data_IF_783962419684
#
_entry.id   IF_783962419684
#
_cell.length_a   1.000
_cell.length_b   1.000
_cell.length_c   1.000
_cell.angle_alpha   90.00
_cell.angle_beta   90.00
_cell.angle_gamma   90.00
#
_symmetry.space_group_name_H-M   'P 1'
#
loop_
_entity.id
_entity.type
_entity.pdbx_description
1 polymer ?
#
# COMPACT_ATOMS: atom_id res chain seq x y z
N UNK A 1 9.75 -17.47 14.62
CA UNK A 1 8.94 -17.35 14.95
C UNK A 1 9.37 -15.44 15.49
N UNK A 2 10.13 -15.14 16.18
CA UNK A 2 10.19 -13.65 16.37
C UNK A 2 10.28 -13.03 14.69
N UNK A 3 10.95 -13.70 14.23
CA UNK A 3 11.40 -12.85 12.87
C UNK A 3 10.20 -12.92 12.21
N UNK A 4 9.25 -13.72 11.95
CA UNK A 4 8.02 -13.15 11.59
C UNK A 4 6.87 -12.22 12.23
N UNK A 5 6.98 -12.19 13.21
CA UNK A 5 6.24 -11.32 13.84
C UNK A 5 7.04 -9.62 13.49
N UNK A 6 8.13 -10.08 13.82
CA UNK A 6 8.78 -8.38 13.11
C UNK A 6 8.78 -8.21 11.88
N UNK A 7 8.98 -9.10 11.13
CA UNK A 7 8.58 -8.63 9.55
C UNK A 7 7.05 -8.31 9.50
N UNK A 8 5.70 -8.87 10.07
CA UNK A 8 4.48 -8.43 9.73
C UNK A 8 4.54 -7.05 10.81
N UNK A 9 4.74 -6.98 12.07
CA UNK A 9 4.83 -5.47 12.43
C UNK A 9 5.72 -4.47 11.95
N UNK A 10 6.76 -4.50 10.71
CA UNK A 10 7.54 -4.00 9.54
C UNK A 10 6.30 -3.39 8.71
N UNK A 11 5.78 -4.61 8.52
CA UNK A 11 4.93 -3.83 7.00
C UNK A 11 3.47 -2.96 7.97
N UNK A 12 2.68 -3.37 8.92
CA UNK A 12 1.81 -2.27 9.51
C UNK A 12 2.66 -1.55 10.15
N UNK A 13 3.53 -1.28 10.31
CA UNK A 13 4.35 0.31 10.15
C UNK A 13 4.36 1.03 9.38
N UNK A 14 4.72 0.19 8.02
CA UNK A 14 4.78 0.62 6.45
C UNK A 14 3.40 1.57 6.40
N UNK A 15 2.13 0.44 6.43
CA UNK A 15 1.10 0.98 6.74
C UNK A 15 0.44 2.31 7.46
N UNK A 16 0.87 2.25 8.56
CA UNK A 16 0.62 3.27 9.53
C UNK A 16 1.53 4.66 8.78
N UNK A 17 2.68 4.33 8.38
CA UNK A 17 3.27 5.69 7.72
C UNK A 17 2.96 6.07 6.99
N UNK A 18 1.89 5.35 5.54
CA UNK A 18 1.52 5.35 4.80
C UNK A 18 -0.31 6.23 4.87
N UNK A 19 -0.46 5.92 6.20
CA UNK A 19 -1.83 6.53 6.37
C UNK A 19 -1.70 8.02 7.15
N UNK A 20 -0.97 8.11 7.70
CA UNK A 20 0.07 9.42 7.82
C UNK A 20 0.50 10.57 7.17
N UNK A 21 1.11 10.32 6.04
CA UNK A 21 1.09 10.68 4.57
C UNK A 21 0.09 11.34 4.54
N UNK A 22 -1.04 10.70 4.10
CA UNK A 22 -2.11 10.89 3.59
C UNK A 22 -3.35 11.86 4.76
N UNK A 23 -2.72 11.52 5.98
CA UNK A 23 -3.10 12.48 7.18
C UNK A 23 -2.52 14.14 6.82
N UNK A 24 -1.44 14.14 6.48
CA UNK A 24 -0.98 15.50 6.41
C UNK A 24 -1.21 15.92 4.89
N UNK A 25 -1.69 15.05 3.86
CA UNK A 25 -2.92 15.91 2.84
C UNK A 25 -4.16 16.14 2.67
N UNK A 26 -4.52 15.50 3.71
CA UNK A 26 -5.74 15.82 3.90
C UNK A 26 -6.44 17.24 3.58
N UNK A 27 -5.81 18.46 4.05
CA UNK A 27 -6.22 19.56 3.96
C UNK A 27 -6.23 19.77 2.24
N UNK A 28 -5.35 19.30 1.74
CA UNK A 28 -5.33 19.54 -0.22
C UNK A 28 -6.38 18.82 -0.73
N UNK A 29 -6.87 17.57 0.01
CA UNK A 29 -8.25 16.71 -0.65
C UNK A 29 -9.28 17.52 -0.19
N UNK A 30 -9.59 17.78 1.01
CA UNK A 30 -10.48 18.72 1.46
C UNK A 30 -11.47 20.16 0.82
N UNK A 31 -9.74 20.87 0.33
CA UNK A 31 -10.21 22.39 -0.02
C UNK A 31 -9.88 22.21 -1.21
N UNK A 32 -9.18 21.38 -2.07
CA UNK A 32 -9.44 20.82 -3.19
C UNK A 32 -7.96 22.37 -3.85
N UNK A 33 -7.19 22.69 -2.66
CA UNK A 33 -6.28 23.83 -3.31
C UNK A 33 -4.76 23.49 -2.95
N UNK A 34 -3.80 24.23 -3.47
CA UNK A 34 -2.24 23.34 -3.01
C UNK A 34 -1.83 24.82 -3.00
N UNK A 35 -1.75 24.75 -1.67
CA UNK A 35 -0.99 25.74 -0.60
C UNK A 35 0.92 25.65 -0.89
N UNK A 36 1.05 24.58 -0.87
CA UNK A 36 2.86 24.64 -1.79
C UNK A 36 3.01 23.30 -2.42
N UNK A 37 3.21 23.64 -3.22
CA UNK A 37 3.85 22.41 -4.59
C UNK A 37 5.10 21.95 -4.44
N UNK A 38 5.90 22.60 -3.73
CA UNK A 38 7.78 22.08 -3.43
C UNK A 38 6.90 20.82 -2.10
N UNK A 39 6.35 21.43 -1.23
CA UNK A 39 6.20 20.95 0.30
C UNK A 39 5.41 19.28 -0.22
N UNK A 40 4.34 19.83 -0.87
CA UNK A 40 3.34 18.47 -1.65
C UNK A 40 4.15 17.61 -2.61
N UNK A 41 5.03 17.61 -3.33
CA UNK A 41 5.59 16.88 -4.13
C UNK A 41 6.61 16.40 -3.47
N UNK A 42 7.25 17.02 -2.20
CA UNK A 42 7.88 16.46 -1.35
C UNK A 42 7.48 15.26 -0.49
N UNK A 43 6.49 15.34 0.04
CA UNK A 43 5.04 14.09 0.71
C UNK A 43 4.98 13.13 0.20
N UNK A 44 4.00 13.28 -1.42
CA UNK A 44 4.06 12.73 -2.67
C UNK A 44 5.87 11.13 -3.03
N UNK A 45 7.06 12.34 -2.63
CA UNK A 45 7.89 11.05 -2.71
C UNK A 45 7.73 10.23 -2.04
N UNK A 46 8.02 10.88 -0.62
CA UNK A 46 8.04 9.65 0.93
C UNK A 46 6.85 8.67 0.76
N UNK A 47 5.82 9.05 0.25
CA UNK A 47 4.73 8.02 0.01
C UNK A 47 5.04 7.22 -0.92
N UNK A 48 5.87 7.51 -2.13
CA UNK A 48 6.43 6.34 -3.14
C UNK A 48 7.76 5.49 -2.52
N UNK A 49 8.53 6.57 -1.66
CA UNK A 49 9.33 5.48 -1.22
C UNK A 49 9.18 4.44 -0.52
N UNK A 50 8.35 4.65 0.38
CA UNK A 50 7.35 4.12 1.08
C UNK A 50 6.65 2.74 0.52
N UNK A 51 6.04 2.92 -0.25
CA UNK A 51 5.18 2.42 -1.03
C UNK A 51 6.15 1.09 -1.92
N UNK A 52 7.19 1.88 -2.65
CA UNK A 52 8.44 1.06 -3.08
C UNK A 52 8.96 -0.04 -2.44
N UNK A 53 8.95 0.08 -1.29
CA UNK A 53 9.72 -0.29 -0.15
C UNK A 53 8.55 -1.74 0.59
N UNK A 54 7.55 -1.40 0.95
CA UNK A 54 6.25 -2.36 0.98
C UNK A 54 5.79 -3.19 0.03
N UNK A 55 5.67 -2.46 -1.35
CA UNK A 55 5.07 -3.45 -2.55
C UNK A 55 6.45 -4.56 -2.72
N UNK A 56 7.61 -3.97 -2.85
CA UNK A 56 8.25 -5.49 -2.90
C UNK A 56 8.48 -6.23 -1.46
N UNK A 57 8.22 -6.05 -0.14
CA UNK A 57 8.42 -6.58 0.90
C UNK A 57 6.99 -7.83 0.34
N UNK A 58 5.88 -7.11 0.02
CA UNK A 58 4.96 -7.99 -0.24
C UNK A 58 4.96 -9.28 -1.34
N UNK A 59 5.32 -8.53 -2.71
CA UNK A 59 5.76 -9.60 -3.25
C UNK A 59 6.72 -10.06 -3.39
N UNK A 60 7.87 -10.22 -2.45
CA UNK A 60 9.27 -11.28 -2.49
C UNK A 60 8.99 -12.02 -1.23
N UNK A 61 8.29 -11.64 -0.33
CA UNK A 61 8.40 -12.06 1.15
C UNK A 61 7.01 -12.47 1.72
N UNK A 62 6.31 -11.70 1.57
CA UNK A 62 4.78 -11.92 1.95
C UNK A 62 4.03 -13.26 1.68
N UNK A 63 3.42 -12.98 0.46
CA UNK A 63 2.94 -13.58 -0.44
C UNK A 63 3.54 -15.49 -0.84
N UNK A 64 4.90 -15.16 -1.04
CA UNK A 64 5.81 -16.24 -1.11
C UNK A 64 5.37 -16.91 0.49
N UNK A 65 5.56 -16.45 1.72
CA UNK A 65 5.60 -17.57 2.90
C UNK A 65 4.61 -17.46 2.98
N UNK A 66 2.89 -17.30 2.49
CA UNK A 66 1.63 -17.09 2.65
C UNK A 66 1.46 -18.89 1.87
N UNK A 67 1.57 -18.43 0.77
CA UNK A 67 1.82 -19.57 -0.45
C UNK A 67 2.26 -20.38 0.04
N UNK A 68 3.69 -20.72 0.46
CA UNK A 68 4.75 -22.06 0.90
C UNK A 68 3.34 -22.48 1.88
N UNK A 69 3.16 -21.49 2.80
CA UNK A 69 2.08 -22.06 4.47
C UNK A 69 1.07 -22.59 3.95
N UNK A 70 0.35 -22.10 2.99
CA UNK A 70 -1.33 -22.87 1.71
C UNK A 70 -0.87 -23.70 1.80
N UNK A 71 0.58 -24.77 1.18
CA UNK A 71 0.66 -25.48 0.93
C UNK A 71 1.00 -26.58 1.45
N UNK A 72 2.01 -26.04 2.33
CA UNK A 72 2.34 -26.88 3.46
C UNK A 72 0.93 -27.72 4.64
N UNK A 73 -0.13 -26.47 5.07
CA UNK A 73 -1.42 -27.09 5.29
C UNK A 73 -2.82 -27.38 4.50
N UNK A 74 -2.32 -27.56 3.08
CA UNK A 74 -3.16 -28.09 2.03
C UNK A 74 -4.79 -27.45 2.33
N UNK A 75 -4.17 -26.35 2.58
CA UNK A 75 -5.26 -24.94 2.50
C UNK A 75 -5.72 -24.36 0.64
N UNK A 76 -6.14 -25.38 -0.10
CA UNK A 76 -6.12 -24.98 -1.95
C UNK A 76 -7.20 -23.35 -1.50
N UNK A 77 -8.32 -23.50 -0.62
CA UNK A 77 -9.04 -21.98 -1.10
C UNK A 77 -8.24 -21.12 -0.57
N UNK A 78 -7.08 -21.29 0.22
CA UNK A 78 -6.33 -19.94 0.35
C UNK A 78 -5.41 -19.74 -0.51
N UNK A 79 -5.18 -20.75 -1.03
CA UNK A 79 -4.53 -20.17 -2.62
C UNK A 79 -4.94 -19.47 -3.89
N UNK A 80 -6.31 -20.27 -3.77
CA UNK A 80 -7.00 -19.28 -4.68
C UNK A 80 -7.88 -18.11 -4.25
N UNK A 81 -7.68 -17.74 -2.85
CA UNK A 81 -7.85 -16.26 -2.48
C UNK A 81 -6.30 -15.54 -2.23
N UNK A 82 -5.40 -15.71 -2.38
CA UNK A 82 -3.89 -15.63 -2.84
C UNK A 82 -3.80 -14.76 -4.00
N UNK A 83 -4.08 -15.71 -5.03
CA UNK A 83 -3.81 -15.29 -6.19
C UNK A 83 -4.87 -14.17 -6.77
N UNK A 84 -6.60 -13.92 -6.49
CA UNK A 84 -7.10 -12.87 -6.62
C UNK A 84 -6.49 -11.91 -5.65
N UNK A 85 -6.10 -12.31 -4.40
CA UNK A 85 -5.19 -10.86 -3.72
C UNK A 85 -4.09 -9.99 -4.66
N UNK A 86 -3.28 -11.13 -5.09
CA UNK A 86 -1.82 -10.66 -5.69
C UNK A 86 -2.39 -9.91 -7.19
N UNK A 87 -3.56 -10.55 -7.88
CA UNK A 87 -4.01 -10.01 -8.74
C UNK A 87 -4.56 -8.38 -9.20
N UNK A 88 -5.72 -8.17 -8.02
CA UNK A 88 -5.92 -7.34 -7.53
C UNK A 88 -5.30 -5.86 -6.70
N UNK A 89 -3.69 -6.46 -5.62
CA UNK A 89 -2.49 -5.45 -6.16
C UNK A 89 -1.72 -5.35 -6.83
N UNK A 90 -1.62 -6.00 -7.94
CA UNK A 90 -1.05 -5.53 -9.05
C UNK A 90 -1.72 -4.57 -9.49
N UNK A 91 -3.12 -4.55 -10.00
CA UNK A 91 -3.81 -3.23 -10.65
C UNK A 91 -3.50 -2.11 -9.76
N UNK A 92 -3.65 -2.19 -7.90
CA UNK A 92 -3.21 -1.16 -7.26
C UNK A 92 -2.33 -0.85 -7.59
N UNK A 93 -1.35 -1.06 -7.06
CA UNK A 93 0.68 -1.18 -7.32
C UNK A 93 0.59 0.03 -9.17
N UNK A 94 0.18 -0.50 -10.06
CA UNK A 94 0.32 -0.04 -11.13
C UNK A 94 -0.80 1.08 -11.22
N UNK A 95 -1.58 1.49 -10.81
CA UNK A 95 -2.81 2.93 -10.64
C UNK A 95 -1.71 3.70 -10.01
N UNK A 96 -1.20 3.09 -8.96
CA UNK A 96 -0.01 3.84 -7.78
C UNK A 96 0.70 4.93 -8.55
N UNK A 97 1.98 3.58 -9.25
CA UNK A 97 3.15 4.09 -10.14
C UNK A 97 2.57 4.90 -11.12
N UNK A 98 1.92 4.60 -11.69
CA UNK A 98 1.24 5.69 -13.05
C UNK A 98 0.78 7.42 -12.64
N UNK A 99 0.51 7.22 -11.15
CA UNK A 99 -0.10 8.46 -10.69
C UNK A 99 1.42 9.04 -10.11
N UNK A 100 2.60 8.41 -9.58
CA UNK A 100 3.62 8.83 -8.94
C UNK A 100 4.97 9.35 -10.66
N UNK A 101 4.84 8.46 -11.66
CA UNK A 101 5.07 9.03 -12.78
C UNK A 101 4.39 10.37 -13.59
N UNK A 102 3.42 9.91 -13.80
CA UNK A 102 2.68 11.56 -14.02
C UNK A 102 2.72 12.97 -13.23
N UNK A 103 3.15 12.76 -11.76
CA UNK A 103 3.34 14.36 -11.09
C UNK A 103 4.65 14.43 -10.53
N UNK A 104 5.74 13.33 -10.49
CA UNK A 104 6.99 13.05 -9.42
C UNK A 104 7.61 14.46 -10.19
N UNK A 105 7.82 15.28 -10.94
CA UNK A 105 8.55 16.41 -10.91
C UNK A 105 7.33 17.87 -11.24
N UNK A 106 6.30 17.73 -11.56
CA UNK A 106 6.03 18.86 -11.33
C UNK A 106 4.16 18.77 -11.89
N UNK A 107 3.50 19.70 -10.96
CA UNK A 107 2.06 19.31 -10.95
C UNK A 107 1.34 20.93 -11.40
N UNK A 108 2.24 21.87 -11.57
CA UNK A 108 2.05 23.19 -11.98
C UNK A 108 0.59 23.03 -13.04
N UNK A 109 -0.15 23.91 -13.49
CA UNK A 109 -1.18 24.06 -14.19
C UNK A 109 -2.40 22.63 -14.26
N UNK A 110 -2.11 22.04 -13.40
CA UNK A 110 -2.75 20.11 -12.95
C UNK A 110 -2.89 19.89 -11.81
N UNK A 111 -2.80 21.37 -10.67
CA UNK A 111 -3.59 21.01 -9.51
C UNK A 111 -4.67 20.17 -9.33
N UNK A 112 -5.62 20.70 -10.18
CA UNK A 112 -7.06 20.17 -9.62
C UNK A 112 -7.23 18.43 -10.13
N UNK A 113 -6.39 18.10 -11.15
CA UNK A 113 -5.81 16.83 -11.85
C UNK A 113 -5.81 15.93 -10.90
N UNK A 114 -4.02 16.30 -10.37
CA UNK A 114 -3.25 16.06 -9.44
C UNK A 114 -4.53 15.75 -8.09
N UNK A 115 -5.25 16.51 -7.27
CA UNK A 115 -5.83 16.41 -6.24
C UNK A 115 -7.04 15.38 -6.54
N UNK A 116 -7.62 15.03 -7.75
CA UNK A 116 -8.64 14.21 -7.92
C UNK A 116 -7.71 12.91 -8.45
N UNK A 117 -6.67 13.25 -8.52
CA UNK A 117 -5.82 11.72 -8.95
C UNK A 117 -5.12 10.97 -7.48
N UNK A 118 -4.81 11.71 -6.57
CA UNK A 118 -4.81 11.51 -5.02
C UNK A 118 -5.61 11.05 -4.23
N UNK A 119 -6.65 11.41 -4.41
CA UNK A 119 -7.74 10.82 -4.06
C UNK A 119 -8.26 9.96 -4.42
N UNK A 120 -8.15 9.68 -5.56
CA UNK A 120 -8.50 7.97 -6.01
C UNK A 120 -7.40 7.10 -6.02
N UNK A 121 -6.04 7.40 -5.67
CA UNK A 121 -4.85 7.13 -4.96
C UNK A 121 -4.86 6.37 -3.67
N UNK A 122 -5.24 7.50 -2.68
CA UNK A 122 -5.18 7.41 -1.42
C UNK A 122 -6.71 6.47 -0.89
N UNK A 123 -7.78 6.44 -1.92
CA UNK A 123 -8.93 4.82 -1.47
C UNK A 123 -8.52 3.46 -1.93
N UNK A 124 -7.79 3.97 -2.67
CA UNK A 124 -7.54 2.29 -3.76
C UNK A 124 -6.34 2.10 -2.53
N UNK A 125 -5.74 2.52 -2.07
CA UNK A 125 -4.59 2.28 -0.96
C UNK A 125 -5.30 1.82 0.38
N UNK A 126 -5.91 2.73 0.80
CA UNK A 126 -6.53 2.15 2.42
C UNK A 126 -7.34 1.32 2.20
N UNK A 127 -7.76 0.84 0.97
CA UNK A 127 -9.08 -0.20 0.79
C UNK A 127 -8.15 -1.33 0.85
N UNK A 128 -7.11 -1.07 -0.17
CA UNK A 128 -5.58 -2.58 -0.22
C UNK A 128 -5.23 -3.03 1.57
N UNK A 129 -4.42 -1.75 1.67
CA UNK A 129 -4.21 -1.51 3.53
C UNK A 129 -5.27 -2.48 4.47
N UNK A 130 -6.42 -2.18 4.92
CA UNK A 130 -7.68 -2.35 5.10
C UNK A 130 -8.08 -4.04 4.74
N UNK A 131 -7.91 -3.98 3.82
CA UNK A 131 -7.93 -5.50 3.12
C UNK A 131 -6.81 -7.19 3.92
N UNK A 132 -5.41 -6.21 3.84
CA UNK A 132 -4.50 -7.04 3.91
C UNK A 132 -4.22 -7.15 5.56
N UNK A 133 -4.46 -5.72 6.01
CA UNK A 133 -4.44 -6.24 7.55
C UNK A 133 -5.64 -7.06 8.50
N UNK A 134 -7.27 -6.75 7.87
CA UNK A 134 -8.11 -7.52 8.56
C UNK A 134 -8.34 -8.77 8.27
N UNK A 135 -7.35 -9.15 7.12
CA UNK A 135 -7.88 -10.71 6.20
C UNK A 135 -6.34 -11.20 6.33
N UNK A 136 -5.60 -11.05 5.30
CA UNK A 136 -4.23 -11.78 5.28
C UNK A 136 -3.14 -11.87 6.29
N UNK A 137 -3.29 -10.46 6.95
CA UNK A 137 -2.21 -10.03 8.12
C UNK A 137 -2.31 -11.14 9.12
N UNK A 138 -4.06 -11.52 9.55
CA UNK A 138 -4.79 -12.19 10.65
C UNK A 138 -4.43 -13.80 10.25
N UNK A 139 -4.64 -13.69 9.27
CA UNK A 139 -4.22 -15.65 8.33
C UNK A 139 -2.98 -15.98 9.10
N UNK A 140 -2.13 -14.78 8.29
CA UNK A 140 -0.69 -15.61 8.04
C UNK A 140 0.06 -15.29 10.12
N UNK A 141 -0.58 -14.38 10.92
CA UNK A 141 -0.25 -14.63 12.81
C UNK A 141 -1.07 -15.93 12.39
N UNK A 142 -1.73 -16.16 12.50
CA UNK A 142 -2.59 -17.88 12.83
C UNK A 142 -1.91 -18.69 12.76
N UNK A 143 -0.94 -18.63 11.00
CA UNK A 143 -0.74 -19.74 10.84
C UNK A 143 1.17 -20.16 11.46
N UNK A 144 1.50 -18.87 11.83
CA UNK A 144 2.85 -18.92 12.76
C UNK A 144 2.99 -18.77 14.13
N UNK A 145 1.92 -18.73 14.61
CA UNK A 145 1.15 -18.75 15.56
C UNK A 145 2.04 -17.23 16.67
N UNK A 146 1.45 -15.85 16.09
CA UNK A 146 2.22 -15.25 16.23
C UNK A 146 0.91 -13.72 16.53
#
# INVERSE_FOLDING_TARGET
MKEKEQFIWGLEKEHAGIVKIFSSLEQILKKGEIDDAADTLKTISKLKDILINHLNNEDKIFYSDMRKKAIELSQDALLHALDIFIDDMNKISKKVFEFFSKYENDISGREKEFIQDLAEVKDVLIKRINSEEKTLYHIYKAYYNI
#
